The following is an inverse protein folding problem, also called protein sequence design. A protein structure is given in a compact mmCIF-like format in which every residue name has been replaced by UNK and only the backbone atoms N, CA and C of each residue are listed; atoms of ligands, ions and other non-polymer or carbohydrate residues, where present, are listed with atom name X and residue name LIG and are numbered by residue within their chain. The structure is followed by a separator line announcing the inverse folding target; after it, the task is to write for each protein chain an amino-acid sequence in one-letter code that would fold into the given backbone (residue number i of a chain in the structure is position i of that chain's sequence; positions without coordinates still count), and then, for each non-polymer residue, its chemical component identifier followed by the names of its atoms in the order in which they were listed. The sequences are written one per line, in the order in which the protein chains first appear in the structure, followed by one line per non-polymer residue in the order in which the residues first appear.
data_IF_630664844010
#
_entry.id   IF_630664844010
#
_cell.length_a   1.000
_cell.length_b   1.000
_cell.length_c   1.000
_cell.angle_alpha   90.00
_cell.angle_beta   90.00
_cell.angle_gamma   90.00
#
_symmetry.space_group_name_H-M   'P 1'
#
loop_
_entity.id
_entity.type
_entity.pdbx_description
1 polymer ?
#
# COMPACT_ATOMS: atom_id res chain seq x y z
N UNK A 1 -12.83 -13.39 -0.68
CA UNK A 1 -13.30 -12.22 -1.26
C UNK A 1 -15.33 -11.87 -1.29
N UNK A 2 -15.64 -13.41 -0.49
CA UNK A 2 -17.14 -13.65 -0.62
C UNK A 2 -18.12 -13.10 -0.22
N UNK A 3 -17.75 -11.98 0.72
CA UNK A 3 -18.78 -10.68 1.21
C UNK A 3 -19.36 -9.74 0.77
N UNK A 4 -17.80 -9.06 -0.17
CA UNK A 4 -17.94 -8.05 -1.01
C UNK A 4 -18.18 -8.00 -2.68
N UNK A 5 -17.29 -9.85 -3.14
CA UNK A 5 -17.93 -9.86 -4.47
C UNK A 5 -18.44 -11.51 -4.84
N UNK A 6 -19.94 -11.41 -5.24
CA UNK A 6 -20.65 -13.00 -5.54
C UNK A 6 -19.65 -13.54 -6.81
N UNK A 7 -18.88 -13.26 -7.72
CA UNK A 7 -18.39 -14.09 -8.80
C UNK A 7 -16.81 -14.59 -8.08
N UNK A 8 -16.47 -14.00 -6.42
CA UNK A 8 -15.42 -14.25 -5.83
C UNK A 8 -15.89 -16.11 -5.03
N UNK A 9 -17.26 -16.08 -5.28
CA UNK A 9 -17.62 -17.59 -4.72
C UNK A 9 -17.80 -18.44 -5.45
N UNK A 10 -17.87 -18.29 -7.55
CA UNK A 10 -17.76 -18.95 -8.27
C UNK A 10 -16.50 -19.54 -8.88
N UNK A 11 -15.58 -18.41 -8.66
CA UNK A 11 -14.48 -18.84 -8.98
C UNK A 11 -13.46 -19.92 -8.13
N UNK A 12 -14.29 -19.88 -6.96
CA UNK A 12 -13.65 -20.79 -5.78
C UNK A 12 -13.41 -22.42 -6.11
N UNK A 13 -12.70 -22.96 -5.72
CA UNK A 13 -12.24 -24.26 -6.05
C UNK A 13 -10.86 -24.85 -5.56
N UNK A 14 -10.90 -26.21 -4.64
CA UNK A 14 -9.82 -26.65 -4.28
C UNK A 14 -8.57 -26.41 -5.35
N UNK A 15 -8.87 -26.97 -6.66
CA UNK A 15 -7.91 -26.54 -7.48
C UNK A 15 -7.47 -24.86 -7.51
N UNK A 16 -8.18 -23.96 -7.50
CA UNK A 16 -8.00 -22.97 -7.42
C UNK A 16 -7.17 -22.36 -6.40
N UNK A 17 -7.81 -22.45 -5.02
CA UNK A 17 -6.58 -22.59 -4.10
C UNK A 17 -5.33 -22.80 -4.23
N UNK A 18 -4.93 -24.25 -4.62
CA UNK A 18 -3.71 -24.67 -4.82
C UNK A 18 -2.61 -24.18 -5.76
N UNK A 19 -3.90 -23.58 -7.19
CA UNK A 19 -2.92 -22.55 -7.78
C UNK A 19 -2.55 -21.58 -7.45
N UNK A 20 -3.28 -20.82 -6.29
CA UNK A 20 -3.08 -19.52 -5.66
C UNK A 20 -1.94 -19.58 -4.78
N UNK A 21 -2.13 -20.99 -4.14
CA UNK A 21 -0.46 -21.20 -3.20
C UNK A 21 0.68 -21.27 -3.94
N UNK A 22 0.72 -22.45 -4.94
CA UNK A 22 2.00 -21.86 -6.12
C UNK A 22 2.43 -20.90 -6.26
N UNK A 23 1.41 -20.52 -6.66
CA UNK A 23 1.79 -18.97 -7.48
C UNK A 23 2.13 -17.70 -6.25
N UNK A 24 1.76 -17.48 -5.45
CA UNK A 24 1.87 -16.99 -4.07
C UNK A 24 3.34 -17.41 -3.71
N UNK A 25 3.99 -18.65 -3.64
CA UNK A 25 5.56 -19.55 -3.32
C UNK A 25 6.35 -18.56 -4.93
N UNK A 26 6.31 -18.43 -5.60
CA UNK A 26 6.47 -18.53 -6.84
C UNK A 26 6.79 -16.64 -6.51
N UNK A 27 5.95 -15.74 -6.22
CA UNK A 27 6.10 -14.32 -5.95
C UNK A 27 7.24 -14.17 -4.90
N UNK A 28 6.71 -14.66 -3.95
CA UNK A 28 8.19 -14.52 -2.37
C UNK A 28 9.40 -14.96 -2.88
N UNK A 29 9.18 -16.05 -3.97
CA UNK A 29 11.10 -16.38 -4.09
C UNK A 29 11.37 -15.46 -5.40
N UNK A 30 10.76 -15.25 -6.30
CA UNK A 30 10.70 -13.43 -6.96
C UNK A 30 10.94 -12.37 -6.88
N UNK A 31 10.62 -11.94 -5.02
CA UNK A 31 11.09 -10.87 -4.41
C UNK A 31 12.03 -11.31 -3.42
N UNK A 32 12.02 -12.26 -3.34
CA UNK A 32 13.19 -12.22 -1.69
C UNK A 32 14.55 -11.77 -2.19
N UNK A 33 15.57 -11.76 -3.34
CA UNK A 33 16.81 -11.23 -3.98
C UNK A 33 16.37 -9.96 -3.38
N UNK A 34 15.32 -9.40 -3.81
CA UNK A 34 15.28 -7.54 -3.29
C UNK A 34 14.99 -7.07 -1.73
N UNK A 35 15.37 -7.99 -0.80
CA UNK A 35 14.77 -7.92 0.51
C UNK A 35 16.82 -7.66 0.72
N UNK A 36 16.92 -6.66 1.38
CA UNK A 36 18.52 -6.62 1.99
C UNK A 36 18.31 -8.20 3.25
N UNK A 37 19.87 -8.35 3.62
CA UNK A 37 20.24 -8.94 5.09
C UNK A 37 19.34 -8.28 6.15
N UNK A 38 18.51 -8.70 7.08
CA UNK A 38 17.67 -8.69 8.41
C UNK A 38 16.85 -7.52 8.17
N UNK A 39 16.03 -7.41 6.57
CA UNK A 39 15.07 -6.74 6.19
C UNK A 39 13.90 -7.83 6.29
N UNK A 40 12.83 -7.11 6.69
CA UNK A 40 11.50 -7.87 7.06
C UNK A 40 10.61 -8.09 5.94
N UNK A 41 10.16 -9.11 5.42
CA UNK A 41 9.17 -9.14 3.99
C UNK A 41 7.66 -9.20 5.73
N UNK A 42 6.63 -8.51 4.96
CA UNK A 42 5.51 -9.19 5.57
C UNK A 42 4.63 -9.64 4.18
N UNK A 43 4.37 -10.94 4.72
CA UNK A 43 3.08 -11.67 4.00
C UNK A 43 1.82 -11.88 4.41
N UNK A 44 1.04 -11.16 3.17
CA UNK A 44 -0.38 -11.10 3.88
C UNK A 44 -1.38 -11.59 2.61
N UNK A 45 -2.57 -12.09 2.83
CA UNK A 45 -3.79 -12.85 1.95
C UNK A 45 -5.19 -12.37 2.85
N UNK A 46 -5.63 -12.21 2.04
CA UNK A 46 -7.03 -11.94 1.68
C UNK A 46 -8.32 -13.75 1.75
N UNK A 47 -7.26 -14.48 2.18
CA UNK A 47 -7.62 -15.89 2.48
C UNK A 47 -7.86 -16.83 3.95
N UNK A 48 -8.72 -17.58 4.32
CA UNK A 48 -8.24 -17.98 5.12
C UNK A 48 -7.68 -19.83 5.03
N UNK A 49 -7.27 -19.81 3.64
CA UNK A 49 -6.39 -21.46 3.40
C UNK A 49 -4.73 -21.45 4.32
N UNK A 50 -5.19 -21.85 4.85
CA UNK A 50 -3.76 -22.40 5.88
C UNK A 50 -2.36 -22.43 4.53
N UNK A 51 -2.72 -23.49 3.46
CA UNK A 51 -2.00 -23.39 2.61
C UNK A 51 -1.59 -22.21 1.94
N UNK A 52 -2.66 -21.27 1.65
CA UNK A 52 -1.88 -19.83 1.34
C UNK A 52 -1.40 -19.07 2.26
N UNK A 53 -1.05 -19.27 3.44
CA UNK A 53 -1.20 -18.42 4.82
C UNK A 53 0.42 -18.79 5.60
N UNK A 54 0.24 -20.04 6.19
CA UNK A 54 1.22 -20.86 7.40
C UNK A 54 1.82 -21.24 6.41
N UNK A 55 1.17 -22.14 5.59
CA UNK A 55 2.59 -23.17 4.98
C UNK A 55 3.03 -22.45 3.89
N UNK A 56 3.00 -21.61 3.35
CA UNK A 56 3.59 -20.59 2.23
C UNK A 56 4.91 -19.50 3.20
N UNK A 57 4.48 -19.16 4.32
CA UNK A 57 5.73 -18.43 4.82
C UNK A 57 6.18 -19.57 5.28
N UNK A 58 6.16 -20.89 6.03
CA UNK A 58 6.81 -21.54 6.71
C UNK A 58 7.99 -21.78 5.46
N UNK A 59 7.13 -22.16 3.89
CA UNK A 59 8.30 -23.07 3.07
C UNK A 59 8.92 -21.76 2.49
N UNK A 60 8.55 -20.27 2.51
CA UNK A 60 9.78 -19.38 2.37
C UNK A 60 10.78 -19.26 3.60
N UNK A 61 10.60 -19.12 5.02
CA UNK A 61 11.40 -19.64 6.08
C UNK A 61 12.33 -20.29 5.70
N UNK A 62 11.92 -21.69 5.22
CA UNK A 62 12.63 -23.06 5.41
C UNK A 62 13.76 -23.01 3.69
N UNK A 63 13.07 -22.34 2.61
CA UNK A 63 13.71 -22.95 1.18
C UNK A 63 14.45 -21.60 1.04
N UNK A 64 13.74 -20.50 1.56
CA UNK A 64 14.74 -18.85 0.77
C UNK A 64 15.18 -18.68 2.07
N UNK A 65 15.39 -19.16 3.41
CA UNK A 65 16.54 -18.61 4.30
C UNK A 65 15.86 -17.59 4.91
N UNK A 66 15.29 -17.58 6.15
CA UNK A 66 14.59 -16.45 7.24
C UNK A 66 14.17 -16.74 7.92
N UNK A 67 14.30 -16.11 9.25
CA UNK A 67 13.51 -16.52 10.57
C UNK A 67 11.89 -15.99 10.63
N UNK A 68 10.74 -16.72 10.86
CA UNK A 68 9.40 -16.33 11.14
C UNK A 68 9.44 -15.06 12.33
N UNK A 69 8.76 -13.80 12.41
CA UNK A 69 8.73 -13.09 13.49
C UNK A 69 7.46 -12.78 14.16
N UNK A 70 7.07 -12.91 15.08
CA UNK A 70 5.99 -12.92 15.33
C UNK A 70 5.04 -13.40 15.87
N UNK A 71 5.69 -14.08 17.47
CA UNK A 71 4.66 -15.80 17.68
C UNK A 71 3.89 -14.94 18.92
N UNK A 72 3.68 -13.60 19.61
CA UNK A 72 2.83 -13.59 20.60
C UNK A 72 1.80 -12.61 20.13
N UNK A 73 0.53 -12.71 21.34
CA UNK A 73 -0.76 -11.67 21.06
C UNK A 73 -0.07 -10.25 21.33
N UNK A 74 0.41 -9.47 20.49
CA UNK A 74 0.38 -7.66 20.33
C UNK A 74 -0.10 -7.27 20.49
N UNK A 75 -2.04 -7.86 20.35
CA UNK A 75 -2.92 -7.09 20.25
C UNK A 75 -4.49 -8.12 20.57
N UNK A 76 -4.00 -8.31 22.08
CA UNK A 76 -5.18 -9.10 22.12
C UNK A 76 -6.49 -8.65 22.58
N UNK A 77 -6.80 -7.03 22.72
CA UNK A 77 -8.26 -6.54 22.61
C UNK A 77 -8.44 -6.50 21.10
N UNK A 78 -8.05 -6.14 20.54
CA UNK A 78 -8.43 -6.63 18.91
C UNK A 78 -9.05 -7.49 18.34
N UNK A 79 -9.07 -8.85 19.01
CA UNK A 79 -9.78 -10.23 18.47
C UNK A 79 -8.91 -10.81 17.79
N UNK A 80 -7.70 -10.32 17.57
CA UNK A 80 -6.66 -10.83 16.81
C UNK A 80 -6.61 -12.49 16.98
N UNK A 81 -6.16 -13.53 16.32
CA UNK A 81 -6.38 -14.78 16.39
C UNK A 81 -4.60 -15.22 15.50
N UNK A 82 -4.07 -15.31 16.92
CA UNK A 82 -2.73 -16.26 16.10
C UNK A 82 -2.46 -17.45 15.55
N UNK A 83 -2.27 -17.48 14.63
CA UNK A 83 -2.03 -18.74 13.74
C UNK A 83 -0.72 -19.37 13.90
N UNK A 84 -0.41 -20.58 13.82
CA UNK A 84 1.15 -21.02 13.57
C UNK A 84 2.17 -20.49 13.44
N UNK A 85 1.70 -19.51 12.12
CA UNK A 85 3.53 -18.63 12.15
C UNK A 85 2.61 -16.74 11.63
N UNK A 86 1.67 -16.59 12.20
CA UNK A 86 1.02 -15.15 11.95
C UNK A 86 -0.33 -14.83 12.52
N UNK A 87 -0.67 -13.81 11.51
CA UNK A 87 -2.04 -13.35 12.43
C UNK A 87 -3.76 -13.51 11.73
N UNK A 88 -4.46 -13.68 12.37
CA UNK A 88 -5.70 -14.15 11.31
C UNK A 88 -6.93 -13.04 11.86
N UNK A 89 -7.08 -12.05 11.09
CA UNK A 89 -8.03 -11.15 11.32
C UNK A 89 -9.17 -11.45 11.00
N UNK A 90 -10.28 -12.81 11.75
CA UNK A 90 -11.60 -13.22 11.15
C UNK A 90 -12.23 -11.93 10.83
N UNK A 91 -13.11 -12.41 9.80
CA UNK A 91 -14.61 -11.68 9.41
C UNK A 91 -15.52 -12.16 10.11
N UNK A 92 -16.29 -10.65 11.22
CA UNK A 92 -17.37 -11.02 12.18
C UNK A 92 -16.81 -11.21 13.67
N UNK A 93 -15.34 -10.92 13.58
CA UNK A 93 -14.50 -11.08 14.83
C UNK A 93 -13.65 -10.14 14.63
N UNK A 94 -12.97 -9.29 14.19
CA UNK A 94 -12.47 -8.20 13.81
C UNK A 94 -13.54 -7.49 12.77
N UNK A 95 -13.41 -6.45 13.14
CA UNK A 95 -14.37 -5.74 11.88
C UNK A 95 -13.23 -5.35 10.65
N UNK A 96 -13.76 -6.07 9.31
CA UNK A 96 -13.25 -5.98 8.57
C UNK A 96 -13.81 -7.27 7.42
N UNK A 97 -13.43 -7.50 6.32
CA UNK A 97 -13.06 -8.71 5.52
C UNK A 97 -12.69 -10.35 5.96
N UNK A 98 -11.81 -9.92 6.66
CA UNK A 98 -10.64 -11.24 6.68
C UNK A 98 -9.67 -11.12 6.51
N UNK A 99 -8.49 -11.37 6.45
CA UNK A 99 -6.89 -10.96 6.45
C UNK A 99 -6.03 -11.73 7.14
N UNK A 100 -4.92 -12.68 6.53
CA UNK A 100 -3.61 -13.12 7.17
C UNK A 100 -2.63 -12.34 7.41
N UNK A 101 -2.06 -12.13 7.91
CA UNK A 101 -0.43 -11.53 7.56
C UNK A 101 0.35 -12.34 8.65
N UNK A 102 1.40 -12.19 8.45
CA UNK A 102 2.94 -12.69 8.66
C UNK A 102 4.11 -12.34 8.53
N UNK A 103 5.25 -12.38 9.07
CA UNK A 103 6.18 -11.57 8.67
C UNK A 103 7.69 -12.35 8.87
N UNK A 104 8.31 -12.07 8.23
CA UNK A 104 9.72 -13.24 7.89
C UNK A 104 11.20 -12.37 7.75
N UNK A 105 11.58 -11.74 8.59
CA UNK A 105 13.13 -11.19 8.63
C UNK A 105 14.07 -12.65 8.04
N UNK A 106 14.67 -11.87 6.51
CA UNK A 106 15.97 -12.63 6.33
C UNK A 106 17.09 -12.45 6.69
N UNK A 107 17.42 -13.64 7.20
CA UNK A 107 18.97 -14.01 7.82
C UNK A 107 20.21 -14.48 6.53
N UNK A 108 20.02 -14.64 5.62
CA UNK A 108 20.63 -15.33 5.03
C UNK A 108 21.40 -13.86 4.27
N UNK A 109 22.95 -13.72 3.91
CA UNK A 109 23.36 -12.53 3.36
C UNK A 109 23.36 -12.89 2.01
N UNK A 110 23.43 -11.69 1.19
CA UNK A 110 23.41 -12.19 -0.22
C UNK A 110 24.47 -10.95 -0.71
N UNK A 111 24.70 -11.32 -1.97
CA UNK A 111 25.68 -9.76 -2.32
C UNK A 111 24.78 -8.72 -3.20
N UNK A 112 25.06 -7.88 -2.67
CA UNK A 112 24.54 -6.62 -2.92
C UNK A 112 24.46 -6.32 -4.30
N UNK A 113 23.84 -6.62 -5.31
CA UNK A 113 23.59 -5.81 -6.80
C UNK A 113 24.13 -4.83 -6.90
N UNK A 114 25.16 -3.98 -6.89
CA UNK A 114 25.10 -2.27 -7.11
C UNK A 114 24.42 -1.97 -8.81
N UNK A 115 23.06 -2.37 -8.81
CA UNK A 115 22.11 -1.48 -10.11
C UNK A 115 21.19 -0.42 -9.60
N UNK A 116 21.61 0.39 -10.26
CA UNK A 116 20.80 1.81 -10.28
C UNK A 116 19.39 1.32 -10.28
N UNK A 117 18.12 1.66 -9.62
CA UNK A 117 16.77 1.52 -9.76
C UNK A 117 16.33 2.01 -11.01
N UNK A 118 16.36 2.75 -11.73
CA UNK A 118 16.17 3.18 -13.06
C UNK A 118 17.60 2.15 -14.47
N UNK A 119 18.06 0.93 -14.14
CA UNK A 119 18.64 0.49 -14.56
C UNK A 119 17.81 -1.18 -15.24
N UNK A 120 17.05 -1.08 -13.99
CA UNK A 120 16.29 -2.40 -13.49
C UNK A 120 14.86 -2.18 -13.99
N UNK A 121 14.25 -1.02 -13.79
CA UNK A 121 12.83 -0.49 -13.84
C UNK A 121 12.41 0.05 -14.76
N UNK A 122 11.51 0.14 -15.50
CA UNK A 122 10.92 1.69 -15.72
C UNK A 122 9.78 1.86 -14.86
N UNK A 123 10.41 3.19 -13.84
CA UNK A 123 9.38 3.60 -13.11
C UNK A 123 8.05 4.81 -14.28
N UNK A 124 7.24 4.31 -13.75
CA UNK A 124 5.93 5.55 -13.66
C UNK A 124 5.71 6.67 -13.11
N UNK A 125 6.47 6.69 -11.86
CA UNK A 125 6.74 8.12 -11.24
C UNK A 125 7.84 8.20 -10.13
N UNK A 126 8.10 9.24 -10.64
CA UNK A 126 9.56 9.61 -9.07
C UNK A 126 9.19 10.63 -8.67
N UNK A 127 9.97 10.14 -6.92
CA UNK A 127 9.22 10.98 -5.73
C UNK A 127 7.72 11.95 -6.22
N UNK A 128 7.76 13.21 -5.20
CA UNK A 128 6.71 14.08 -5.82
C UNK A 128 6.96 15.42 -6.64
N UNK A 129 6.79 15.53 -7.44
CA UNK A 129 6.55 16.58 -8.71
C UNK A 129 6.84 18.22 -8.23
N UNK A 130 7.27 19.17 -7.74
CA UNK A 130 7.03 20.25 -7.76
C UNK A 130 5.53 21.18 -8.79
N UNK A 131 6.00 20.78 -10.40
CA UNK A 131 5.30 21.03 -11.12
C UNK A 131 6.46 20.65 -12.55
N UNK A 132 5.99 21.64 -13.57
CA UNK A 132 6.72 21.75 -14.92
C UNK A 132 6.81 22.66 -15.11
N UNK A 133 7.91 23.32 -16.61
CA UNK A 133 7.69 24.67 -17.04
C UNK A 133 6.78 24.06 -17.85
N UNK A 134 6.33 25.26 -19.17
CA UNK A 134 5.11 25.20 -19.67
C UNK A 134 5.66 26.55 -20.74
N UNK A 135 6.83 26.45 -21.40
CA UNK A 135 7.89 27.57 -21.60
C UNK A 135 8.29 28.55 -20.62
N UNK A 136 8.14 29.56 -20.25
CA UNK A 136 8.99 30.60 -19.32
C UNK A 136 8.20 30.22 -18.49
N UNK A 137 6.56 29.64 -18.28
CA UNK A 137 5.55 29.70 -16.85
C UNK A 137 6.17 28.48 -16.09
N UNK A 138 6.38 28.48 -14.75
CA UNK A 138 6.38 27.47 -13.74
C UNK A 138 4.97 27.02 -13.39
N UNK A 139 4.23 25.87 -14.15
CA UNK A 139 2.91 25.26 -13.44
C UNK A 139 3.02 24.04 -12.20
N UNK A 140 2.94 24.66 -11.10
CA UNK A 140 2.61 23.90 -10.30
C UNK A 140 1.62 22.35 -9.90
N UNK A 141 2.41 21.10 -9.72
CA UNK A 141 1.70 20.06 -9.38
C UNK A 141 0.75 20.28 -8.62
N UNK A 142 -0.49 19.63 -8.46
CA UNK A 142 -1.43 19.44 -7.22
C UNK A 142 -0.82 18.06 -6.85
N UNK A 143 -0.40 17.22 -6.92
CA UNK A 143 0.30 15.75 -6.45
C UNK A 143 1.48 16.66 -5.36
N UNK A 144 2.20 18.12 -5.24
CA UNK A 144 2.69 18.52 -4.50
C UNK A 144 1.90 19.50 -3.52
N UNK A 145 0.85 20.08 -4.05
CA UNK A 145 -0.21 20.51 -3.00
C UNK A 145 -0.31 19.57 -1.30
N UNK A 146 -0.76 18.78 -2.14
CA UNK A 146 -1.52 17.47 -1.45
C UNK A 146 -0.32 16.63 -0.44
N UNK A 147 1.20 16.71 -1.14
CA UNK A 147 2.04 16.20 -0.23
C UNK A 147 2.50 16.93 1.66
N UNK A 148 2.69 15.55 1.94
CA UNK A 148 3.56 16.24 3.39
C UNK A 148 4.86 17.34 3.11
N UNK A 149 5.54 17.17 2.22
CA UNK A 149 6.30 18.43 1.78
C UNK A 149 6.42 19.98 1.62
N UNK A 150 4.53 19.98 1.14
CA UNK A 150 4.08 21.32 1.33
C UNK A 150 4.00 21.97 2.38
N UNK A 151 4.63 23.43 2.59
CA UNK A 151 4.98 24.05 3.55
C UNK A 151 3.95 25.60 3.35
N UNK A 152 3.12 25.30 2.59
CA UNK A 152 2.05 26.77 2.22
C UNK A 152 2.53 27.71 1.18
N UNK A 153 3.39 27.06 -0.09
CA UNK A 153 4.15 28.11 -0.47
C UNK A 153 3.17 28.95 -1.50
N UNK A 154 1.88 28.96 -1.43
CA UNK A 154 0.99 29.48 -2.02
C UNK A 154 0.00 29.80 -1.11
N UNK A 155 -0.82 31.09 -1.40
CA UNK A 155 -2.02 32.04 -0.92
C UNK A 155 -3.08 30.66 -0.93
N UNK A 156 -3.64 30.35 -0.06
CA UNK A 156 -4.84 29.31 0.23
C UNK A 156 -6.39 30.35 0.40
N UNK A 157 -7.06 29.52 -0.12
CA UNK A 157 -8.60 30.07 -0.63
C UNK A 157 -9.14 28.58 0.37
N UNK A 158 -10.51 29.06 1.80
CA UNK A 158 -10.91 28.46 2.22
C UNK A 158 -11.99 28.32 1.75
N UNK A 159 -12.59 27.21 1.73
CA UNK A 159 -14.08 27.39 0.73
C UNK A 159 -15.13 25.90 1.72
N UNK A 160 -16.05 26.33 1.84
CA UNK A 160 -17.38 25.46 2.24
C UNK A 160 -17.35 24.02 1.55
N UNK A 161 -18.30 23.14 2.05
CA UNK A 161 -18.38 22.17 1.47
C UNK A 161 -18.79 21.87 0.02
N UNK A 162 -19.85 22.87 -0.22
CA UNK A 162 -20.70 22.65 -1.63
C UNK A 162 -19.60 22.99 -2.61
N UNK A 163 -18.90 24.41 -2.45
CA UNK A 163 -17.54 24.87 -3.25
C UNK A 163 -16.26 23.62 -3.29
N UNK A 164 -15.88 23.15 -2.22
CA UNK A 164 -15.02 22.25 -2.54
C UNK A 164 -15.52 20.77 -3.20
N UNK A 165 -16.92 20.46 -3.03
CA UNK A 165 -17.23 19.66 -4.26
C UNK A 165 -17.66 19.86 -5.79
N UNK A 166 -17.61 21.34 -5.32
CA UNK A 166 -17.80 21.56 -7.12
C UNK A 166 -16.20 21.90 -7.88
N UNK A 167 -15.42 21.96 -6.88
CA UNK A 167 -14.05 22.18 -7.18
C UNK A 167 -13.28 20.76 -7.74
N UNK A 168 -13.56 19.39 -6.71
CA UNK A 168 -13.02 18.65 -6.88
C UNK A 168 -14.33 17.65 -8.35
N UNK A 169 -15.25 18.49 -8.83
CA UNK A 169 -15.94 17.73 -9.76
C UNK A 169 -15.66 18.54 -10.78
N UNK A 170 -14.32 20.04 -11.03
CA UNK A 170 -13.64 20.42 -11.74
C UNK A 170 -14.76 21.79 -11.88
N UNK A 171 -15.02 22.04 -11.49
CA UNK A 171 -16.17 23.45 -11.92
C UNK A 171 -15.34 24.34 -11.71
N UNK A 172 -15.69 25.61 -12.16
CA UNK A 172 -14.82 27.06 -12.03
C UNK A 172 -15.38 27.47 -11.34
N UNK A 173 -14.86 27.96 -10.04
CA UNK A 173 -14.88 29.15 -8.81
C UNK A 173 -14.82 30.05 -9.18
N UNK A 174 -15.87 31.38 -8.89
CA UNK A 174 -15.27 32.70 -8.46
C UNK A 174 -14.89 33.55 -7.30
N UNK A 175 -13.85 33.99 -7.54
CA UNK A 175 -13.62 34.47 -5.83
C UNK A 175 -13.08 36.01 -6.51
N UNK A 176 -13.96 36.93 -5.95
CA UNK A 176 -13.33 38.00 -6.70
C UNK A 176 -12.52 39.06 -5.61
N UNK A 177 -11.95 38.45 -4.59
CA UNK A 177 -11.06 39.08 -3.76
C UNK A 177 -9.96 37.84 -3.55
N UNK A 178 -9.77 36.92 -4.43
CA UNK A 178 -8.83 36.25 -3.81
C UNK A 178 -7.48 37.18 -4.56
N UNK A 179 -6.25 36.33 -3.97
CA UNK A 179 -4.53 36.99 -4.60
C UNK A 179 -4.67 36.47 -6.04
N UNK A 180 -3.92 37.35 -6.94
CA UNK A 180 -3.20 36.71 -8.54
C UNK A 180 -2.67 35.68 -8.04
N UNK A 181 -2.51 34.98 -9.14
CA UNK A 181 -1.61 33.32 -9.58
C UNK A 181 -2.21 32.33 -8.97
N UNK A 182 -1.15 31.58 -8.55
CA UNK A 182 -1.95 29.96 -8.20
C UNK A 182 -2.31 30.36 -6.87
N UNK A 183 -3.46 29.54 -6.34
CA UNK A 183 -4.09 29.51 -4.95
C UNK A 183 -4.13 28.16 -4.55
N UNK A 184 -3.97 27.49 -3.58
CA UNK A 184 -4.05 26.44 -3.15
C UNK A 184 -5.85 26.57 -2.76
N UNK A 185 -6.57 25.53 -2.59
CA UNK A 185 -8.21 25.67 -2.54
C UNK A 185 -7.92 24.24 -0.77
N UNK A 186 -8.43 25.24 0.10
CA UNK A 186 -8.65 24.55 1.21
C UNK A 186 -10.12 23.94 1.61
N UNK A 187 -10.45 23.11 2.36
CA UNK A 187 -11.21 22.59 3.18
C UNK A 187 -11.30 22.08 4.21
N UNK A 188 -11.53 22.63 5.50
CA UNK A 188 -11.26 22.35 6.62
C UNK A 188 -9.41 22.38 6.99
N UNK A 189 -8.48 22.83 6.58
CA UNK A 189 -7.41 23.33 6.64
C UNK A 189 -6.72 22.48 6.05
N UNK A 190 -7.25 21.51 5.28
CA UNK A 190 -6.43 21.06 4.28
C UNK A 190 -6.46 21.31 2.57
N UNK A 191 -5.29 21.02 1.98
CA UNK A 191 -5.30 21.27 0.78
C UNK A 191 -6.21 20.26 -0.30
N UNK A 192 -7.02 20.53 -0.96
CA UNK A 192 -7.53 20.00 -2.37
C UNK A 192 -6.87 19.43 -3.28
#
# INVERSE_FOLDING_TARGET
MFRKDSKALAQWSEQTVQLCSSRQKRILADIWPALKQNGVLIYSTCTYQKCENDDNLLWAAETLGGRILGTENEFPDYGIQLTEYGYLLKAGIVRGEGQWVGALQKTVAENSIKKTLTDIVKPLKYGTHRGEFKGKKFIPDSDYALSIKYSGEYPHIDVDKNQALEYLHHDALHFPKSPLGFCTINYQGHPL
#
